data_IF_045306219297
#
_entry.id   IF_045306219297
#
_cell.length_a   1.000
_cell.length_b   1.000
_cell.length_c   1.000
_cell.angle_alpha   90.00
_cell.angle_beta   90.00
_cell.angle_gamma   90.00
#
_symmetry.space_group_name_H-M   'P 1'
#
loop_
_entity.id
_entity.type
_entity.pdbx_description
1 polymer ?
#
# COMPACT_ATOMS: atom_id res chain seq x y z
N UNK A 1 -5.48 -15.82 24.11
CA UNK A 1 -5.07 -16.98 22.87
C UNK A 1 -4.32 -18.35 23.43
N UNK A 2 -5.39 -19.00 23.11
CA UNK A 2 -4.58 -20.41 23.53
C UNK A 2 -3.99 -20.83 21.92
N UNK A 3 -2.65 -21.28 22.21
CA UNK A 3 -2.31 -22.04 20.55
C UNK A 3 -1.64 -20.74 19.82
N UNK A 4 -0.99 -21.19 18.85
CA UNK A 4 -0.73 -20.49 17.40
C UNK A 4 -1.68 -20.10 16.54
N UNK A 5 -1.32 -19.03 16.00
CA UNK A 5 -2.17 -18.76 14.70
C UNK A 5 -2.57 -20.11 13.97
N UNK A 6 -3.52 -20.48 12.95
CA UNK A 6 -4.09 -21.39 12.22
C UNK A 6 -2.65 -21.19 10.78
N UNK A 7 -2.75 -22.06 10.31
CA UNK A 7 -2.42 -21.71 9.58
C UNK A 7 -2.57 -21.32 7.87
N UNK A 8 -4.29 -21.38 7.94
CA UNK A 8 -5.04 -20.45 6.87
C UNK A 8 -5.23 -18.97 7.81
N UNK A 9 -4.98 -18.82 8.81
CA UNK A 9 -5.04 -17.06 9.19
C UNK A 9 -3.38 -16.74 8.39
N UNK A 10 -2.50 -17.51 9.04
CA UNK A 10 -0.80 -16.98 8.35
C UNK A 10 -0.84 -16.94 6.74
N UNK A 11 -1.61 -17.93 6.52
CA UNK A 11 -1.47 -17.98 4.92
C UNK A 11 -2.36 -16.38 4.23
N UNK A 12 -3.81 -16.01 4.98
CA UNK A 12 -3.92 -14.54 4.59
C UNK A 12 -3.13 -13.53 4.91
N UNK A 13 -2.49 -13.38 6.30
CA UNK A 13 -1.97 -12.21 6.65
C UNK A 13 -0.64 -11.92 5.84
N UNK A 14 -0.06 -13.35 5.42
CA UNK A 14 1.13 -13.53 4.20
C UNK A 14 0.17 -12.87 2.51
N UNK A 15 -0.37 -13.35 2.32
CA UNK A 15 -1.11 -12.89 0.97
C UNK A 15 -1.12 -11.62 0.99
N UNK A 16 -1.70 -10.79 1.79
CA UNK A 16 -2.06 -9.59 1.79
C UNK A 16 -0.67 -8.75 2.44
N UNK A 17 0.63 -9.01 2.96
CA UNK A 17 1.58 -8.54 3.15
C UNK A 17 1.90 -8.45 1.68
N UNK A 18 2.13 -9.52 0.92
CA UNK A 18 2.39 -9.60 -0.04
C UNK A 18 2.01 -8.75 -1.32
N UNK A 19 0.34 -8.85 -1.20
CA UNK A 19 -0.36 -8.00 -2.03
C UNK A 19 -0.19 -6.30 -2.04
N UNK A 20 0.07 -5.74 -0.87
CA UNK A 20 0.96 -4.70 -0.43
C UNK A 20 2.05 -4.25 -0.82
N UNK A 21 3.06 -5.24 -0.20
CA UNK A 21 4.10 -4.85 -1.37
C UNK A 21 4.39 -4.95 -2.39
N UNK A 22 3.90 -6.12 -3.48
CA UNK A 22 3.02 -5.50 -4.86
C UNK A 22 2.76 -4.39 -5.13
N UNK A 23 2.05 -3.66 -4.13
CA UNK A 23 1.21 -2.25 -4.90
C UNK A 23 2.30 -0.93 -4.00
N UNK A 24 2.97 -1.54 -3.59
CA UNK A 24 4.25 -0.54 -2.79
C UNK A 24 5.36 -0.24 -4.05
N UNK A 25 5.65 -1.41 -4.74
CA UNK A 25 6.49 -1.60 -5.74
C UNK A 25 6.35 -1.22 -7.28
N UNK A 26 4.91 -1.19 -7.29
CA UNK A 26 3.91 -0.84 -8.51
C UNK A 26 3.63 0.75 -8.45
N UNK A 27 3.81 1.36 -7.11
CA UNK A 27 4.05 3.09 -7.01
C UNK A 27 5.03 3.41 -7.29
N UNK A 28 6.33 2.42 -6.96
CA UNK A 28 7.26 3.39 -6.73
C UNK A 28 8.17 3.56 -8.55
N UNK A 29 7.83 2.22 -9.12
CA UNK A 29 8.40 1.52 -10.18
C UNK A 29 7.51 1.83 -11.55
N UNK A 30 6.43 1.48 -11.63
CA UNK A 30 5.36 1.31 -12.51
C UNK A 30 4.83 2.44 -12.83
N UNK A 31 4.48 2.86 -13.87
CA UNK A 31 3.79 4.03 -14.92
C UNK A 31 2.64 3.05 -15.85
N UNK A 32 2.82 1.80 -16.12
CA UNK A 32 1.67 1.26 -17.02
C UNK A 32 2.31 -0.60 -16.78
N UNK A 33 1.41 -1.24 -17.12
CA UNK A 33 1.28 -2.84 -17.11
C UNK A 33 1.22 -3.16 -15.68
N UNK A 34 0.34 -2.73 -14.51
CA UNK A 34 0.24 -2.89 -13.35
C UNK A 34 0.00 -4.10 -12.86
N UNK A 35 -0.10 -5.20 -13.83
CA UNK A 35 -0.43 -6.75 -13.38
C UNK A 35 0.41 -7.30 -13.98
N UNK A 36 1.45 -6.68 -15.08
CA UNK A 36 2.30 -7.41 -15.69
C UNK A 36 2.06 -8.91 -16.61
N UNK A 37 0.56 -8.54 -17.00
CA UNK A 37 -0.15 -9.17 -18.27
C UNK A 37 0.89 -9.26 -19.68
N UNK A 38 1.67 -8.67 -19.86
CA UNK A 38 2.75 -8.73 -20.56
C UNK A 38 3.84 -8.81 -20.06
N UNK A 39 4.98 -9.45 -20.51
CA UNK A 39 6.92 -9.30 -20.24
C UNK A 39 7.04 -7.96 -19.98
N UNK A 40 7.45 -7.51 -18.68
CA UNK A 40 8.02 -5.88 -18.54
C UNK A 40 9.18 -5.28 -19.08
N UNK A 41 8.55 -4.25 -20.23
CA UNK A 41 9.55 -3.85 -20.80
C UNK A 41 10.16 -2.37 -20.48
N UNK A 42 11.07 -1.57 -20.72
CA UNK A 42 11.59 -0.23 -19.93
C UNK A 42 10.27 0.63 -19.82
N UNK A 43 9.27 0.98 -21.37
CA UNK A 43 8.18 1.54 -21.22
C UNK A 43 7.71 1.52 -20.06
N UNK A 44 7.46 0.50 -19.54
CA UNK A 44 6.02 0.32 -18.57
C UNK A 44 6.92 0.61 -17.25
N UNK A 45 8.44 1.02 -17.21
CA UNK A 45 8.99 1.73 -15.84
C UNK A 45 8.91 3.32 -15.92
N UNK A 46 8.61 4.09 -14.72
CA UNK A 46 8.78 5.28 -14.80
C UNK A 46 10.12 5.98 -15.19
N UNK A 47 10.51 7.02 -15.81
CA UNK A 47 11.42 7.60 -15.77
C UNK A 47 12.42 8.03 -15.03
N UNK A 48 11.57 8.50 -13.76
CA UNK A 48 12.00 8.88 -12.51
C UNK A 48 11.33 8.17 -11.47
N UNK A 49 12.69 7.70 -10.86
CA UNK A 49 12.39 6.36 -9.41
C UNK A 49 11.90 7.15 -8.15
N UNK A 50 11.03 7.65 -7.71
CA UNK A 50 11.09 8.34 -6.34
C UNK A 50 10.44 7.12 -5.52
N UNK A 51 10.49 7.27 -4.24
CA UNK A 51 9.84 6.73 -3.19
C UNK A 51 10.84 5.77 -2.27
N UNK A 52 10.49 5.32 -1.18
CA UNK A 52 11.73 4.57 -0.11
C UNK A 52 11.06 2.88 -0.18
N UNK A 53 12.13 2.15 -0.23
CA UNK A 53 11.42 0.33 -0.48
C UNK A 53 11.97 0.29 1.09
N UNK A 54 12.89 0.30 1.61
CA UNK A 54 13.61 0.02 2.64
C UNK A 54 12.89 -0.27 4.20
N UNK A 55 11.65 0.62 4.78
CA UNK A 55 11.02 0.70 5.52
C UNK A 55 9.60 -0.23 5.44
N UNK A 56 9.38 0.32 3.78
CA UNK A 56 8.23 -0.21 3.54
C UNK A 56 7.31 -1.68 3.80
N UNK A 57 8.23 -2.63 3.31
CA UNK A 57 8.11 -3.90 4.02
C UNK A 57 7.43 -4.34 5.84
N UNK A 58 8.50 -3.95 6.07
CA UNK A 58 7.79 -3.30 8.11
C UNK A 58 6.78 -2.85 8.02
N UNK A 59 6.83 -1.61 7.02
CA UNK A 59 5.14 -0.98 7.49
C UNK A 59 4.06 -1.89 7.18
N UNK A 60 4.13 -2.29 6.19
CA UNK A 60 2.90 -3.21 5.28
C UNK A 60 2.99 -4.28 6.83
N UNK A 61 4.14 -5.28 6.90
CA UNK A 61 3.91 -6.15 8.14
C UNK A 61 3.47 -6.03 9.21
N UNK A 62 3.81 -4.66 10.13
CA UNK A 62 3.13 -3.97 10.74
C UNK A 62 1.23 -4.12 10.77
N UNK A 63 1.10 -3.48 9.89
CA UNK A 63 -0.25 -2.86 9.52
C UNK A 63 -0.79 -4.11 9.12
N UNK A 64 -0.70 -5.37 8.63
CA UNK A 64 -1.17 -6.80 8.92
C UNK A 64 -1.61 -7.30 9.98
N UNK A 65 -0.58 -6.87 10.78
CA UNK A 65 -0.88 -7.46 12.30
C UNK A 65 -1.36 -6.83 13.21
N UNK A 66 -1.98 -5.03 12.82
CA UNK A 66 -2.68 -4.32 13.58
C UNK A 66 -4.28 -4.80 12.75
N UNK A 67 -4.32 -4.95 11.47
CA UNK A 67 -5.46 -5.30 11.02
C UNK A 67 -6.29 -6.45 11.49
N UNK A 68 -5.58 -7.26 12.32
CA UNK A 68 -6.03 -8.95 12.79
C UNK A 68 -6.45 -8.46 14.06
N UNK A 69 -5.95 -8.24 14.63
CA UNK A 69 -5.96 -7.43 15.83
C UNK A 69 -7.27 -6.66 15.95
N UNK A 70 -7.71 -5.46 14.93
CA UNK A 70 -8.79 -5.36 14.86
C UNK A 70 -9.85 -5.87 14.52
N UNK A 71 -9.91 -7.12 13.69
CA UNK A 71 -10.91 -8.15 13.09
C UNK A 71 -10.79 -9.01 14.52
N UNK A 72 -9.97 -9.54 15.20
CA UNK A 72 -10.49 -10.85 15.97
C UNK A 72 -10.63 -10.10 17.35
N UNK A 73 -10.59 -9.03 17.78
CA UNK A 73 -10.60 -8.44 19.14
C UNK A 73 -11.36 -6.90 18.91
N UNK A 74 -12.14 -6.39 18.52
CA UNK A 74 -12.24 -5.25 17.76
C UNK A 74 -12.00 -4.03 18.62
N UNK A 75 -10.52 -3.83 18.13
CA UNK A 75 -9.58 -3.28 19.00
C UNK A 75 -9.52 -1.73 18.27
N UNK A 76 -9.53 -0.66 19.41
CA UNK A 76 -9.05 0.76 18.17
C UNK A 76 -7.64 0.78 18.51
N UNK A 77 -7.75 1.16 16.75
CA UNK A 77 -5.79 2.10 17.38
C UNK A 77 -5.74 3.18 15.82
N UNK A 78 -5.05 3.84 16.30
CA UNK A 78 -4.29 4.74 15.30
C UNK A 78 -2.88 4.50 14.77
N UNK A 79 -2.35 4.29 13.96
CA UNK A 79 -1.11 3.69 13.48
C UNK A 79 -0.65 4.95 12.68
N UNK A 80 0.61 5.74 14.40
CA UNK A 80 1.71 6.75 13.21
C UNK A 80 2.76 5.58 12.80
N UNK A 81 2.90 5.92 11.67
CA UNK A 81 3.90 5.41 10.93
C UNK A 81 5.07 6.55 11.10
N UNK A 82 5.68 6.40 12.13
CA UNK A 82 7.17 7.06 12.55
C UNK A 82 8.08 7.53 11.36
N UNK A 83 8.48 6.36 10.44
CA UNK A 83 9.25 6.48 9.25
C UNK A 83 8.49 6.75 8.21
N UNK A 84 7.75 7.94 7.98
CA UNK A 84 6.66 8.24 7.07
C UNK A 84 6.90 8.34 5.84
N UNK A 85 8.36 8.53 5.30
CA UNK A 85 9.08 8.37 4.08
C UNK A 85 8.76 6.98 3.22
N UNK A 86 7.84 5.95 4.13
CA UNK A 86 7.30 4.99 3.85
C UNK A 86 5.97 5.34 3.20
N UNK A 87 5.44 5.78 3.12
CA UNK A 87 4.30 6.62 2.13
C UNK A 87 3.39 5.48 1.24
N UNK A 88 4.28 4.91 0.09
CA UNK A 88 3.77 3.88 -0.56
C UNK A 88 2.70 2.69 0.09
N UNK A 89 3.82 2.33 1.25
CA UNK A 89 2.89 1.28 2.10
C UNK A 89 1.38 1.54 2.71
N UNK A 90 1.93 2.85 3.26
CA UNK A 90 0.32 3.23 3.68
C UNK A 90 -0.71 3.68 2.80
N UNK A 91 -0.13 3.72 1.85
CA UNK A 91 -0.92 4.30 0.26
C UNK A 91 -2.08 2.63 0.04
N UNK A 92 -0.76 1.63 -0.12
CA UNK A 92 -0.99 0.60 -0.49
C UNK A 92 -2.47 -0.20 0.36
N UNK A 93 -2.12 -0.33 1.54
CA UNK A 93 -3.08 -0.72 2.66
C UNK A 93 -4.34 0.36 2.81
N UNK A 94 -4.39 0.81 2.88
CA UNK A 94 -5.43 2.07 2.18
C UNK A 94 -5.89 1.96 1.11
N UNK A 95 -6.02 1.27 -0.32
CA UNK A 95 -6.35 0.76 -1.44
C UNK A 95 -6.90 -0.36 -0.78
N UNK A 96 -6.33 -1.42 -0.67
CA UNK A 96 -6.51 -2.71 -0.28
C UNK A 96 -7.96 -2.94 0.38
N UNK A 97 -7.93 -1.96 1.77
CA UNK A 97 -9.01 -1.87 2.31
C UNK A 97 -9.90 -1.55 1.58
N UNK A 98 -10.20 -0.55 0.62
CA UNK A 98 -11.48 0.04 -0.44
C UNK A 98 -11.06 1.70 0.46
N UNK A 99 -10.63 1.99 1.41
CA UNK A 99 -10.99 3.34 1.78
C UNK A 99 -10.26 4.47 1.21
N UNK A 100 -9.48 4.45 0.74
CA UNK A 100 -8.73 5.02 -0.81
C UNK A 100 -9.39 5.20 -2.10
N UNK A 101 -10.61 4.01 -2.23
CA UNK A 101 -10.83 4.49 -3.79
C UNK A 101 -12.59 4.65 -3.01
N UNK A 102 -13.18 4.88 -1.92
CA UNK A 102 -14.11 5.96 -0.99
C UNK A 102 -13.50 6.98 -1.35
N UNK A 103 -12.44 7.84 -1.03
CA UNK A 103 -12.19 8.69 -1.11
C UNK A 103 -11.86 9.42 -2.72
N UNK A 104 -11.21 8.75 -3.18
CA UNK A 104 -10.79 9.24 -5.08
C UNK A 104 -11.39 8.00 -5.94
N UNK A 105 -12.57 8.24 -5.84
CA UNK A 105 -13.37 7.05 -6.72
C UNK A 105 -12.95 6.51 -8.49
N UNK A 106 -11.83 7.63 -8.76
CA UNK A 106 -11.22 7.68 -9.96
C UNK A 106 -9.99 6.60 -9.90
N UNK A 107 -9.57 6.30 -8.42
CA UNK A 107 -8.78 5.02 -8.29
C UNK A 107 -9.35 3.64 -7.88
N UNK A 108 -9.74 3.85 -8.58
CA UNK A 108 -11.07 2.28 -8.16
C UNK A 108 -10.12 0.88 -7.83
N UNK A 109 -11.00 0.10 -7.37
CA UNK A 109 -10.12 -1.70 -7.13
C UNK A 109 -10.56 -1.86 -8.44
N UNK A 110 -9.74 -1.59 -9.20
CA UNK A 110 -9.78 -2.60 -10.62
C UNK A 110 -8.41 -2.38 -11.53
N UNK A 111 -8.06 -2.72 -12.48
CA UNK A 111 -6.65 -2.76 -13.26
C UNK A 111 -6.26 -1.25 -13.50
N UNK A 112 -7.50 -0.93 -13.82
CA UNK A 112 -7.35 0.84 -14.15
C UNK A 112 -7.32 2.21 -12.99
N UNK A 113 -7.74 1.59 -12.33
CA UNK A 113 -7.47 2.85 -10.78
C UNK A 113 -6.20 1.67 -10.02
N UNK A 114 -5.71 0.73 -10.25
CA UNK A 114 -4.45 -0.09 -10.03
C UNK A 114 -3.09 1.30 -10.53
N UNK A 115 -3.30 0.97 -11.82
CA UNK A 115 -2.62 1.74 -13.09
C UNK A 115 -2.60 3.11 -12.48
N UNK A 116 -3.52 3.96 -12.01
CA UNK A 116 -3.15 5.17 -12.15
C UNK A 116 -2.81 5.54 -10.36
N UNK A 117 -3.12 4.69 -9.28
CA UNK A 117 -2.62 4.73 -8.13
C UNK A 117 -0.92 4.25 -8.45
N UNK A 118 -0.62 3.62 -9.68
CA UNK A 118 0.64 3.65 -9.66
C UNK A 118 1.55 4.79 -10.25
N UNK A 119 0.69 4.78 -11.14
CA UNK A 119 1.63 6.26 -12.14
C UNK A 119 1.41 7.59 -11.35
N UNK A 120 0.67 8.05 -10.42
CA UNK A 120 0.21 9.22 -9.63
C UNK A 120 1.17 9.40 -8.15
N UNK A 121 1.86 8.39 -8.03
CA UNK A 121 2.81 8.33 -7.11
C UNK A 121 4.04 8.89 -7.29
N UNK A 122 4.64 10.07 -6.52
CA UNK A 122 5.67 11.25 -6.15
C UNK A 122 5.66 11.30 -7.81
N UNK A 123 4.99 12.14 -8.51
CA UNK A 123 4.78 12.77 -10.30
C UNK A 123 4.44 14.08 -9.81
N UNK A 124 4.35 14.71 -11.02
CA UNK A 124 4.13 16.02 -11.06
C UNK A 124 2.39 16.05 -10.93
N UNK A 125 1.80 16.55 -10.24
CA UNK A 125 0.44 16.82 -10.43
C UNK A 125 -0.70 15.92 -9.67
N UNK A 126 0.75 14.46 -9.04
CA UNK A 126 -0.15 13.37 -8.41
C UNK A 126 0.23 13.65 -6.57
N UNK A 127 0.51 12.52 -6.01
CA UNK A 127 0.60 12.15 -4.49
C UNK A 127 1.88 12.47 -3.98
N UNK A 128 2.23 12.75 -2.77
CA UNK A 128 3.22 13.13 -2.22
C UNK A 128 4.15 11.32 -1.87
N UNK A 129 5.12 11.65 -1.60
CA UNK A 129 6.25 10.35 -1.51
C UNK A 129 5.79 9.89 0.01
N UNK A 130 5.69 10.59 0.89
CA UNK A 130 5.75 10.35 2.52
C UNK A 130 3.73 10.02 2.99
N UNK A 131 3.63 9.74 4.23
CA UNK A 131 2.36 9.62 4.42
C UNK A 131 1.85 10.82 5.03
N UNK A 132 1.59 11.60 4.05
CA UNK A 132 1.26 12.99 4.06
C UNK A 132 -0.43 13.02 4.26
N UNK A 133 -0.70 13.99 4.20
CA UNK A 133 -2.38 14.59 4.45
C UNK A 133 -3.15 13.63 3.50
N UNK A 134 -3.27 14.02 1.53
CA UNK A 134 -4.30 13.21 1.41
C UNK A 134 -4.05 11.45 1.42
N UNK A 135 -3.59 11.02 2.36
CA UNK A 135 -3.28 9.99 2.41
C UNK A 135 -4.35 9.05 4.03
N UNK A 136 -5.66 8.56 3.80
CA UNK A 136 -6.75 8.80 4.43
C UNK A 136 -6.53 7.91 5.69
N UNK A 137 -6.39 8.80 6.81
CA UNK A 137 -6.18 8.16 8.37
C UNK A 137 -4.91 8.54 8.61
N UNK A 138 -4.03 9.27 7.93
CA UNK A 138 -2.93 9.72 8.44
C UNK A 138 -3.41 11.16 9.25
N UNK A 139 -2.36 11.32 10.13
CA UNK A 139 -2.48 12.42 11.19
C UNK A 139 -0.80 12.80 11.35
N UNK A 140 0.07 12.07 10.98
CA UNK A 140 1.30 12.11 11.24
C UNK A 140 2.14 11.66 9.83
N UNK A 141 2.84 12.53 9.57
CA UNK A 141 3.43 12.47 8.01
C UNK A 141 4.78 11.48 7.90
N UNK A 142 5.65 11.66 9.33
CA UNK A 142 6.95 11.06 9.40
C UNK A 142 7.62 12.12 9.93
#
# INVERSE_FOLDING_TARGET
MQGPLSDDMLGRMQRYWQAANYLTIGQIYLQNNPLLREPLRPEHIKPRLLGHWGTSPGLSLIYVHLNRLIKERDADFIYLAGPGHGGPALVANVYLEGTYSQIYPEIAENVDGMGRLFRQFSTPGGIPSHVSVPTPGSIHEG
#
